data_IF_278870048191
#
_entry.id   IF_278870048191
#
_cell.length_a   1.000
_cell.length_b   1.000
_cell.length_c   1.000
_cell.angle_alpha   90.00
_cell.angle_beta   90.00
_cell.angle_gamma   90.00
#
_symmetry.space_group_name_H-M   'P 1'
#
loop_
_entity.id
_entity.type
_entity.pdbx_description
1 polymer ?
#
# COMPACT_ATOMS: atom_id res chain seq x y z
N UNK A 1 36.29 -12.28 -25.55
CA UNK A 1 35.30 -12.67 -24.61
C UNK A 1 34.69 -11.03 -23.87
N UNK A 2 34.11 -10.16 -24.18
CA UNK A 2 33.94 -8.98 -23.53
C UNK A 2 32.91 -8.68 -22.82
N UNK A 3 32.70 -8.64 -21.67
CA UNK A 3 31.96 -8.46 -20.43
C UNK A 3 31.40 -7.26 -20.67
N UNK A 4 30.10 -7.47 -20.88
CA UNK A 4 28.66 -6.62 -20.88
C UNK A 4 27.68 -5.97 -19.46
N UNK A 5 29.20 -5.39 -18.67
CA UNK A 5 28.72 -5.50 -16.72
C UNK A 5 28.45 -3.77 -17.17
N UNK A 6 27.77 -3.12 -18.08
CA UNK A 6 27.63 -1.60 -18.17
C UNK A 6 26.23 -0.89 -18.76
N UNK A 7 25.36 -1.51 -18.09
CA UNK A 7 24.01 -0.98 -19.07
C UNK A 7 22.80 -0.25 -18.01
N UNK A 8 22.48 -1.50 -16.83
CA UNK A 8 21.60 -1.65 -15.89
C UNK A 8 21.27 -0.53 -14.90
N UNK A 9 21.99 0.82 -14.58
CA UNK A 9 22.19 1.43 -13.84
C UNK A 9 20.68 2.74 -14.08
N UNK A 10 19.85 2.65 -13.85
CA UNK A 10 18.77 3.51 -14.54
C UNK A 10 17.39 3.88 -13.70
N UNK A 11 17.34 2.82 -12.31
CA UNK A 11 15.89 2.85 -11.89
C UNK A 11 15.86 3.01 -10.53
N UNK A 12 15.56 3.93 -9.81
CA UNK A 12 15.93 4.24 -8.50
C UNK A 12 15.26 3.35 -7.54
N UNK A 13 15.80 3.02 -6.61
CA UNK A 13 15.21 1.60 -5.91
C UNK A 13 13.67 1.99 -5.05
N UNK A 14 13.67 3.29 -5.17
CA UNK A 14 12.01 3.78 -4.08
C UNK A 14 10.86 4.20 -4.55
N UNK A 15 10.96 3.55 -6.77
CA UNK A 15 9.38 3.71 -7.21
C UNK A 15 9.34 2.12 -6.71
N UNK A 16 9.99 1.09 -6.42
CA UNK A 16 10.46 -0.33 -6.40
C UNK A 16 9.32 -0.35 -5.11
N UNK A 17 10.12 0.33 -4.14
CA UNK A 17 9.63 -0.14 -3.01
C UNK A 17 8.11 -0.20 -2.46
N UNK A 18 7.62 0.51 -3.05
CA UNK A 18 5.81 0.89 -3.30
C UNK A 18 5.19 0.06 -3.14
N UNK A 19 5.44 -1.36 -4.19
CA UNK A 19 5.23 -2.60 -4.42
C UNK A 19 5.00 -3.45 -3.66
N UNK A 20 5.90 -3.47 -2.76
CA UNK A 20 6.12 -4.34 -1.52
C UNK A 20 5.21 -5.64 -1.63
N UNK A 21 4.89 -6.74 -1.83
CA UNK A 21 4.38 -7.77 -1.50
C UNK A 21 5.05 -8.10 -0.21
N UNK A 22 4.53 -8.54 0.91
CA UNK A 22 4.85 -8.90 2.49
C UNK A 22 4.27 -10.40 1.64
N UNK A 23 5.19 -11.26 1.32
CA UNK A 23 4.49 -13.02 1.31
C UNK A 23 4.02 -13.21 2.42
N UNK A 24 2.91 -13.93 2.30
CA UNK A 24 2.55 -15.37 2.26
C UNK A 24 0.98 -15.42 1.57
N UNK A 25 1.46 -16.94 1.06
CA UNK A 25 -0.06 -17.69 0.25
C UNK A 25 -0.88 -16.73 -0.38
N UNK A 26 -1.53 -17.77 -1.00
CA UNK A 26 -2.27 -17.40 -2.84
C UNK A 26 -3.72 -17.05 -1.69
N UNK A 27 -4.18 -15.90 -1.58
CA UNK A 27 -5.19 -15.62 -1.74
C UNK A 27 -5.62 -14.41 -0.94
N UNK A 28 -4.93 -13.55 -0.77
CA UNK A 28 -4.91 -11.98 0.05
C UNK A 28 -3.78 -11.03 -0.28
N UNK A 29 -3.34 -10.38 -1.76
CA UNK A 29 -2.60 -9.33 -2.28
C UNK A 29 -3.15 -8.24 -0.88
N UNK A 30 -2.71 -8.21 0.31
CA UNK A 30 -2.28 -6.81 0.52
C UNK A 30 -1.43 -6.04 -0.27
N UNK A 31 -1.88 -5.41 -1.11
CA UNK A 31 -1.13 -4.54 -1.72
C UNK A 31 -1.16 -3.17 -0.48
N UNK A 32 -0.52 -2.70 0.01
CA UNK A 32 -0.18 -1.13 0.79
C UNK A 32 0.04 -0.10 -0.42
N UNK A 33 -1.04 0.75 -0.47
CA UNK A 33 -1.17 1.85 -1.20
C UNK A 33 -0.30 3.01 -0.76
N UNK A 34 0.72 3.17 -0.83
CA UNK A 34 1.93 4.53 -0.20
C UNK A 34 1.90 5.59 -0.97
N UNK A 35 0.36 6.12 -0.73
CA UNK A 35 0.78 7.88 -1.61
C UNK A 35 1.80 8.76 -1.50
N UNK A 36 3.51 8.18 -1.94
CA UNK A 36 4.05 9.07 -1.65
C UNK A 36 4.48 10.15 -3.45
N UNK A 37 4.76 11.43 -3.61
CA UNK A 37 4.45 12.17 -4.25
C UNK A 37 5.82 11.83 -5.25
N UNK A 38 5.56 11.52 -6.60
CA UNK A 38 6.48 11.45 -7.66
C UNK A 38 7.04 12.81 -8.08
N UNK A 39 8.47 13.10 -8.34
CA UNK A 39 8.64 14.13 -8.68
C UNK A 39 8.90 14.48 -10.08
N UNK A 40 8.14 15.27 -11.05
CA UNK A 40 7.95 15.67 -12.05
C UNK A 40 8.37 14.85 -13.24
N UNK A 41 9.97 14.64 -12.92
CA UNK A 41 10.91 13.59 -13.83
C UNK A 41 10.74 12.96 -14.08
N UNK A 42 10.32 11.84 -13.07
CA UNK A 42 9.79 10.34 -13.31
C UNK A 42 8.86 10.01 -13.42
N UNK A 43 7.99 11.08 -13.49
CA UNK A 43 6.40 10.44 -14.10
C UNK A 43 6.60 10.89 -15.95
N UNK A 44 7.45 11.81 -16.03
CA UNK A 44 7.74 11.39 -17.67
C UNK A 44 8.43 10.76 -18.01
N UNK A 45 9.13 10.31 -17.61
CA UNK A 45 10.35 9.38 -17.50
C UNK A 45 8.96 7.85 -17.58
N UNK A 46 8.36 7.24 -17.02
CA UNK A 46 7.26 6.40 -17.01
C UNK A 46 6.06 7.00 -18.10
N UNK A 47 5.83 7.99 -18.32
CA UNK A 47 4.82 8.40 -19.96
C UNK A 47 5.77 7.95 -20.70
N UNK A 48 6.73 7.75 -21.48
CA UNK A 48 7.99 7.72 -21.90
C UNK A 48 7.90 6.35 -22.16
N UNK A 49 8.15 5.50 -21.06
CA UNK A 49 8.11 4.13 -21.36
C UNK A 49 6.77 3.70 -21.62
N UNK A 50 5.35 3.92 -21.17
CA UNK A 50 4.48 4.00 -20.90
C UNK A 50 4.03 3.46 -22.85
N UNK A 51 4.22 5.11 -23.28
CA UNK A 51 3.70 5.13 -25.06
C UNK A 51 4.97 4.24 -25.68
N UNK A 52 5.95 3.51 -25.21
CA UNK A 52 6.58 2.68 -25.89
C UNK A 52 6.56 1.15 -25.06
N UNK A 53 5.52 1.03 -24.47
CA UNK A 53 5.04 -0.49 -23.56
C UNK A 53 3.72 -0.47 -25.26
N UNK A 54 2.96 0.78 -25.24
CA UNK A 54 2.17 0.50 -26.12
C UNK A 54 2.40 0.06 -27.32
N UNK A 55 3.67 1.17 -27.67
CA UNK A 55 3.74 0.68 -29.20
C UNK A 55 4.78 -0.83 -29.59
N UNK A 56 4.77 -1.09 -28.30
CA UNK A 56 5.84 -2.19 -28.03
C UNK A 56 4.08 -3.66 -28.18
N UNK A 57 3.52 -3.05 -27.55
CA UNK A 57 2.26 -4.27 -28.06
C UNK A 57 1.65 -4.53 -29.30
N UNK A 58 1.44 -3.03 -29.96
CA UNK A 58 0.99 -2.98 -31.68
C UNK A 58 1.95 -3.40 -32.44
N UNK A 59 3.18 -3.40 -32.48
CA UNK A 59 4.13 -3.66 -33.21
C UNK A 59 4.74 -5.24 -33.60
N UNK A 60 4.28 -5.35 -34.76
CA UNK A 60 4.09 -6.91 -35.26
C UNK A 60 5.41 -7.06 -36.00
N UNK A 61 5.77 -6.04 -36.82
CA UNK A 61 7.53 -5.89 -37.79
C UNK A 61 8.73 -5.54 -36.51
N UNK A 62 9.30 -6.51 -36.08
CA UNK A 62 10.07 -6.34 -34.97
C UNK A 62 11.83 -5.93 -35.80
N UNK A 63 11.51 -7.02 -37.06
CA UNK A 63 12.95 -6.73 -37.53
C UNK A 63 13.21 -5.64 -38.51
N UNK A 64 12.28 -4.81 -38.56
CA UNK A 64 12.30 -3.43 -38.71
C UNK A 64 12.00 -2.26 -38.46
N UNK A 65 11.68 -2.33 -37.13
CA UNK A 65 11.29 -1.73 -35.59
C UNK A 65 12.23 -0.79 -35.42
N UNK A 66 12.71 0.59 -35.84
CA UNK A 66 13.68 1.71 -35.40
C UNK A 66 13.66 1.90 -33.87
N UNK A 67 12.91 1.95 -33.46
CA UNK A 67 12.57 2.33 -31.33
C UNK A 67 13.35 1.11 -30.76
N UNK A 68 14.72 1.91 -30.54
CA UNK A 68 15.49 1.27 -29.58
C UNK A 68 14.72 0.57 -28.13
N UNK A 69 13.54 2.25 -27.85
CA UNK A 69 12.24 1.79 -26.49
C UNK A 69 11.70 0.78 -26.74
N UNK A 70 11.15 0.39 -28.12
CA UNK A 70 10.12 -0.80 -28.09
C UNK A 70 11.28 -1.94 -28.10
N UNK A 71 12.02 -2.58 -28.76
CA UNK A 71 13.29 -3.43 -28.85
C UNK A 71 13.44 -3.61 -26.83
N UNK A 72 13.61 -2.75 -26.32
CA UNK A 72 14.03 -2.76 -24.45
C UNK A 72 12.37 -2.87 -24.11
N UNK A 73 11.60 -2.59 -24.23
CA UNK A 73 10.55 -2.72 -23.33
C UNK A 73 9.95 -5.12 -23.63
N UNK A 74 10.20 -4.83 -25.03
CA UNK A 74 10.18 -6.42 -25.17
C UNK A 74 10.78 -7.08 -24.33
N UNK A 75 11.98 -6.73 -24.40
CA UNK A 75 13.37 -7.88 -23.94
C UNK A 75 12.65 -7.86 -22.34
N UNK A 76 12.60 -6.62 -21.76
CA UNK A 76 11.86 -6.87 -20.25
C UNK A 76 10.56 -7.70 -20.23
N UNK A 77 9.85 -7.30 -21.41
CA UNK A 77 8.71 -8.15 -21.20
C UNK A 77 8.84 -9.78 -21.20
N UNK A 78 9.53 -10.14 -22.14
CA UNK A 78 10.40 -11.61 -22.46
C UNK A 78 10.77 -11.63 -21.06
N UNK A 79 11.84 -11.60 -20.57
CA UNK A 79 12.52 -11.36 -19.20
C UNK A 79 11.24 -11.94 -17.89
N UNK A 80 10.44 -11.19 -17.91
CA UNK A 80 9.15 -11.04 -16.86
C UNK A 80 8.67 -12.35 -17.10
N UNK A 81 8.44 -13.24 -18.39
CA UNK A 81 6.99 -14.20 -18.70
C UNK A 81 8.29 -15.27 -18.81
N UNK A 82 9.63 -15.56 -18.77
CA UNK A 82 10.29 -16.38 -18.52
C UNK A 82 10.92 -16.45 -17.44
N UNK A 83 11.17 -15.23 -16.33
CA UNK A 83 11.87 -15.38 -14.91
C UNK A 83 10.37 -15.60 -13.99
N UNK A 84 9.47 -14.37 -14.08
CA UNK A 84 8.52 -14.61 -13.13
C UNK A 84 7.31 -15.40 -13.20
N UNK A 85 6.86 -15.57 -14.11
CA UNK A 85 6.03 -16.44 -15.04
C UNK A 85 5.79 -17.92 -13.98
N UNK A 86 7.36 -18.80 -14.18
CA UNK A 86 7.22 -20.05 -13.61
C UNK A 86 7.39 -19.84 -12.40
N UNK A 87 7.37 -18.71 -11.59
CA UNK A 87 7.90 -18.46 -10.15
C UNK A 87 6.51 -17.74 -9.38
N UNK A 88 6.27 -17.75 -10.05
CA UNK A 88 4.93 -16.29 -9.91
C UNK A 88 4.02 -16.96 -8.38
N UNK A 89 3.40 -18.71 -8.02
CA UNK A 89 3.58 -18.52 -6.92
C UNK A 89 4.55 -19.14 -5.99
N UNK A 90 5.37 -18.85 -6.32
CA UNK A 90 6.52 -19.52 -5.35
C UNK A 90 7.24 -18.82 -4.70
N UNK A 91 7.83 -17.48 -5.27
CA UNK A 91 8.64 -16.32 -5.36
C UNK A 91 7.76 -15.14 -5.52
N UNK A 92 8.15 -14.13 -4.55
CA UNK A 92 8.13 -12.61 -4.73
C UNK A 92 8.52 -12.37 -5.92
N UNK A 93 8.20 -10.84 -6.73
CA UNK A 93 8.22 -10.45 -7.63
C UNK A 93 9.64 -9.64 -7.45
N UNK A 94 9.79 -9.20 -6.49
CA UNK A 94 10.63 -8.17 -5.77
C UNK A 94 12.57 -9.04 -5.56
N UNK A 95 11.84 -10.66 -5.81
CA UNK A 95 13.35 -11.15 -5.70
C UNK A 95 14.33 -10.95 -7.43
N UNK A 96 13.56 -10.48 -7.93
CA UNK A 96 14.25 -9.74 -9.54
C UNK A 96 13.83 -8.73 -9.74
N UNK A 97 14.97 -8.12 -9.70
CA UNK A 97 15.03 -6.24 -10.48
C UNK A 97 15.00 -6.06 -11.67
N UNK A 98 14.45 -6.57 -12.24
CA UNK A 98 14.17 -6.19 -14.32
C UNK A 98 12.90 -6.85 -14.20
N UNK A 99 12.25 -8.05 -13.07
CA UNK A 99 10.97 -8.19 -13.22
C UNK A 99 10.24 -7.29 -12.35
N UNK A 100 10.58 -6.28 -11.46
CA UNK A 100 9.52 -4.80 -10.74
C UNK A 100 9.91 -3.98 -11.77
N UNK A 101 10.83 -3.46 -12.45
CA UNK A 101 10.89 -2.53 -13.32
C UNK A 101 9.31 -2.84 -14.34
N UNK A 102 9.80 -3.64 -14.96
CA UNK A 102 8.30 -3.98 -15.74
C UNK A 102 7.25 -3.76 -15.30
N UNK A 103 7.05 -4.62 -13.87
CA UNK A 103 5.81 -4.98 -13.37
C UNK A 103 5.26 -3.80 -12.61
N UNK A 104 6.37 -2.75 -12.65
CA UNK A 104 6.01 -0.78 -12.29
C UNK A 104 5.20 -0.23 -13.89
N UNK A 105 5.89 -0.52 -14.65
CA UNK A 105 5.62 -0.13 -15.97
C UNK A 105 3.99 -0.83 -16.17
N UNK A 106 4.11 -2.22 -16.07
CA UNK A 106 2.52 -2.37 -16.40
C UNK A 106 1.39 -1.85 -15.77
N UNK A 107 1.84 -1.65 -13.92
CA UNK A 107 0.34 -1.40 -13.29
C UNK A 107 0.62 0.44 -13.37
N UNK A 108 1.57 1.05 -13.12
CA UNK A 108 1.64 2.29 -14.15
C UNK A 108 0.31 2.86 -15.80
N UNK A 109 0.97 1.45 -16.45
CA UNK A 109 -0.14 1.82 -17.81
C UNK A 109 -1.71 1.16 -17.57
N UNK A 110 -1.69 0.04 -16.51
CA UNK A 110 -2.96 -0.12 -15.94
C UNK A 110 -3.67 1.21 -15.52
N UNK A 111 -2.82 1.97 -14.60
CA UNK A 111 -3.84 2.96 -13.82
C UNK A 111 -4.41 4.24 -15.18
N UNK A 112 -3.10 4.27 -15.57
CA UNK A 112 -3.74 5.32 -17.09
C UNK A 112 -4.48 5.13 -18.03
N UNK A 113 -4.68 3.50 -18.00
CA UNK A 113 -5.55 2.80 -19.28
C UNK A 113 -6.88 3.66 -19.49
N UNK A 114 -6.89 4.31 -20.61
CA UNK A 114 -8.09 4.67 -21.25
C UNK A 114 -9.51 4.03 -21.56
N UNK A 115 -9.05 2.55 -22.39
CA UNK A 115 -9.59 1.42 -22.65
C UNK A 115 -10.94 1.29 -21.79
N UNK A 116 -12.05 1.52 -22.43
CA UNK A 116 -13.82 1.30 -21.71
C UNK A 116 -13.28 0.19 -20.97
N UNK A 117 -14.47 -0.01 -19.82
CA UNK A 117 -14.49 -0.87 -19.05
C UNK A 117 -14.72 -2.59 -19.49
N UNK A 118 -15.61 -2.05 -21.11
CA UNK A 118 -16.27 -3.24 -21.59
C UNK A 118 -15.11 -3.69 -23.06
N UNK A 119 -14.29 -2.98 -22.95
CA UNK A 119 -13.12 -2.97 -23.83
C UNK A 119 -11.93 -3.85 -23.46
N UNK A 120 -11.23 -5.05 -24.44
CA UNK A 120 -9.65 -5.43 -23.59
C UNK A 120 -8.55 -4.66 -24.19
N UNK A 121 -7.72 -3.96 -23.19
CA UNK A 121 -6.17 -3.28 -23.92
C UNK A 121 -5.65 -4.50 -24.13
N UNK A 122 -4.74 -3.62 -25.16
CA UNK A 122 -3.41 -4.35 -26.07
C UNK A 122 -2.35 -4.86 -25.73
N UNK A 123 -2.29 -4.41 -24.49
CA UNK A 123 -1.44 -4.41 -23.25
C UNK A 123 -1.22 -5.57 -22.23
N UNK A 124 -0.40 -6.58 -22.24
CA UNK A 124 -0.74 -7.90 -21.62
C UNK A 124 -0.55 -7.20 -20.36
N UNK A 125 -1.04 -8.05 -19.56
CA UNK A 125 -2.16 -7.94 -18.14
C UNK A 125 -2.56 -6.92 -17.60
N UNK A 126 -2.90 -6.07 -18.01
CA UNK A 126 -3.51 -4.40 -18.32
C UNK A 126 -4.73 -4.98 -17.49
N UNK A 127 -5.48 -5.16 -18.56
CA UNK A 127 -7.40 -6.00 -18.03
C UNK A 127 -7.12 -6.66 -16.64
N UNK A 128 -6.64 -7.91 -16.26
CA UNK A 128 -6.46 -8.26 -15.38
C UNK A 128 -5.72 -7.29 -14.17
N UNK A 129 -4.48 -6.49 -14.33
CA UNK A 129 -4.24 -5.13 -13.44
C UNK A 129 -5.11 -3.99 -12.79
N UNK A 130 -6.01 -3.61 -14.06
CA UNK A 130 -6.99 -2.42 -14.10
C UNK A 130 -8.35 -3.35 -12.60
N UNK A 131 -8.57 -4.91 -12.71
CA UNK A 131 -9.71 -5.42 -11.99
C UNK A 131 -8.74 -5.01 -10.75
N UNK A 132 -7.72 -6.00 -10.71
CA UNK A 132 -6.98 -5.80 -9.21
C UNK A 132 -6.81 -4.85 -8.55
N UNK A 133 -6.48 -3.56 -9.47
CA UNK A 133 -6.71 -2.23 -8.52
C UNK A 133 -8.08 -1.63 -8.13
N UNK A 134 -9.10 -1.60 -9.23
CA UNK A 134 -10.23 -1.49 -8.59
C UNK A 134 -11.09 -2.31 -7.45
N UNK A 135 -10.10 -3.65 -7.29
CA UNK A 135 -10.76 -4.51 -6.45
C UNK A 135 -10.15 -4.05 -4.99
N UNK A 136 -8.84 -3.54 -5.19
CA UNK A 136 -8.18 -3.05 -3.65
C UNK A 136 -8.57 -1.69 -3.57
N UNK A 137 -9.01 -0.93 -4.57
CA UNK A 137 -9.36 0.38 -4.28
C UNK A 137 -11.06 0.37 -3.28
N UNK A 138 -11.63 -0.05 -3.82
CA UNK A 138 -13.32 -0.65 -2.99
C UNK A 138 -12.64 -1.36 -1.77
N UNK A 139 -11.87 -2.17 -1.43
CA UNK A 139 -11.32 -2.62 0.01
C UNK A 139 -11.29 -1.82 0.64
N UNK A 140 -10.16 -0.74 0.39
CA UNK A 140 -9.46 0.24 1.04
C UNK A 140 -10.15 1.16 1.47
N UNK A 141 -11.43 1.66 0.85
CA UNK A 141 -12.54 2.86 1.18
C UNK A 141 -13.67 1.84 2.01
N UNK A 142 -13.86 0.47 1.85
CA UNK A 142 -14.71 -0.51 2.83
C UNK A 142 -14.02 -0.24 4.20
N UNK A 143 -12.53 -0.28 4.32
CA UNK A 143 -11.64 -0.06 5.64
C UNK A 143 -12.00 0.97 6.39
N UNK A 144 -11.31 2.50 5.37
CA UNK A 144 -11.58 3.16 5.53
C UNK A 144 -13.22 3.75 6.29
N UNK A 145 -14.02 3.62 5.73
CA UNK A 145 -15.50 3.94 6.27
C UNK A 145 -15.67 2.73 7.30
N UNK A 146 -15.28 1.94 7.72
CA UNK A 146 -15.04 0.99 8.96
C UNK A 146 -14.54 2.08 9.92
N UNK A 147 -13.39 1.92 9.91
CA UNK A 147 -12.76 3.28 10.69
C UNK A 147 -13.47 4.37 11.05
N UNK A 148 -13.69 5.02 10.46
CA UNK A 148 -14.76 6.19 10.73
C UNK A 148 -15.58 5.99 11.41
N UNK A 149 -16.41 4.68 11.25
CA UNK A 149 -17.46 4.20 11.85
C UNK A 149 -17.20 4.13 13.07
N UNK A 150 -16.25 3.10 13.50
CA UNK A 150 -15.82 2.83 14.77
C UNK A 150 -15.31 3.87 15.63
N UNK A 151 -14.10 5.16 15.08
CA UNK A 151 -14.23 6.36 15.64
C UNK A 151 -15.29 7.10 15.68
N UNK A 152 -16.53 7.22 15.05
CA UNK A 152 -17.60 7.42 15.57
C UNK A 152 -18.41 7.18 16.93
N UNK A 153 -18.12 5.64 16.75
CA UNK A 153 -19.21 5.20 17.62
C UNK A 153 -17.95 5.28 19.22
N UNK A 154 -17.06 5.67 19.00
CA UNK A 154 -16.06 5.47 20.26
C UNK A 154 -15.95 7.22 20.57
N UNK A 155 -16.47 8.46 19.91
CA UNK A 155 -16.60 9.71 20.07
C UNK A 155 -17.96 9.51 20.76
N UNK A 156 -19.03 8.97 20.53
CA UNK A 156 -20.59 8.67 21.37
C UNK A 156 -20.54 8.36 22.30
N UNK A 157 -19.82 7.37 22.65
CA UNK A 157 -19.72 6.41 24.12
C UNK A 157 -18.74 6.92 24.63
N UNK A 158 -18.26 8.06 24.52
CA UNK A 158 -16.87 8.39 24.94
C UNK A 158 -17.80 9.76 26.36
N UNK A 159 -17.85 9.87 27.64
CA UNK A 159 -18.45 10.45 28.25
C UNK A 159 -17.74 11.59 28.15
N UNK A 160 -18.55 12.31 27.87
CA UNK A 160 -18.21 14.29 28.02
C UNK A 160 -17.24 14.52 28.62
N UNK A 161 -16.24 15.29 28.67
CA UNK A 161 -15.17 15.63 29.59
C UNK A 161 -15.42 16.20 31.10
N UNK A 162 -16.80 16.86 30.56
CA UNK A 162 -17.15 17.62 31.40
C UNK A 162 -17.73 16.45 32.72
N UNK A 163 -18.24 15.45 32.14
CA UNK A 163 -19.37 14.32 33.48
C UNK A 163 -17.72 13.63 33.50
N UNK A 164 -16.66 13.64 32.98
CA UNK A 164 -15.54 13.11 33.51
C UNK A 164 -14.81 13.68 34.87
N UNK A 165 -14.79 14.50 34.35
CA UNK A 165 -13.96 15.51 35.64
C UNK A 165 -14.78 15.50 37.07
N UNK A 166 -16.85 15.40 36.52
CA UNK A 166 -17.47 16.25 37.82
C UNK A 166 -17.35 14.32 38.76
N UNK A 167 -17.26 13.34 37.94
CA UNK A 167 -17.03 12.47 38.76
C UNK A 167 -15.75 11.61 39.53
N UNK A 168 -14.86 12.55 38.80
CA UNK A 168 -13.45 12.20 39.59
C UNK A 168 -13.39 13.26 41.03
N UNK A 169 -13.80 13.67 40.56
CA UNK A 169 -14.56 15.25 41.49
C UNK A 169 -15.33 14.94 42.96
N UNK A 170 -16.74 13.95 42.64
CA UNK A 170 -17.16 13.33 43.42
C UNK A 170 -16.47 12.05 44.26
N UNK A 171 -15.59 11.15 43.57
CA UNK A 171 -14.91 10.42 44.17
C UNK A 171 -13.90 10.61 45.16
N UNK A 172 -12.96 12.16 44.68
CA UNK A 172 -12.25 12.53 45.02
C UNK A 172 -12.68 13.36 46.65
N UNK A 173 -13.73 13.61 46.59
CA UNK A 173 -14.65 13.78 48.19
C UNK A 173 -14.97 13.18 48.76
N UNK A 174 -15.58 11.56 48.37
CA UNK A 174 -15.60 10.75 48.92
C UNK A 174 -14.69 10.06 49.76
N UNK A 175 -13.99 9.84 49.06
CA UNK A 175 -12.18 9.29 49.43
C UNK A 175 -11.44 10.45 50.64
N UNK A 176 -11.90 11.74 50.11
CA UNK A 176 -11.57 12.28 51.50
C UNK A 176 -12.22 12.32 53.06
N UNK A 177 -13.48 11.95 52.93
CA UNK A 177 -14.32 11.85 53.68
C UNK A 177 -14.14 10.47 54.64
N UNK A 178 -13.79 9.50 53.74
CA UNK A 178 -13.57 8.10 54.31
C UNK A 178 -12.47 8.14 55.17
N UNK A 179 -10.83 9.07 54.46
CA UNK A 179 -10.10 9.08 55.48
C UNK A 179 -10.30 9.82 56.67
N UNK A 180 -11.12 10.71 56.85
CA UNK A 180 -11.47 11.72 57.72
C UNK A 180 -12.43 10.58 58.76
N UNK A 181 -13.17 9.79 58.24
CA UNK A 181 -13.68 8.69 59.38
C UNK A 181 -13.10 7.79 59.70
N UNK A 182 -12.05 7.11 59.03
CA UNK A 182 -10.87 6.09 59.44
C UNK A 182 -10.03 6.84 60.75
N UNK A 183 -9.93 8.25 60.79
CA UNK A 183 -8.84 8.84 61.67
C UNK A 183 -9.87 8.84 63.06
N UNK A 184 -11.12 9.12 62.68
CA UNK A 184 -11.85 9.19 63.95
C UNK A 184 -11.76 8.41 64.70
N UNK A 185 -12.51 7.38 63.54
CA UNK A 185 -12.12 5.67 64.34
C UNK A 185 -10.95 5.07 65.12
N UNK A 186 -9.94 5.51 64.61
CA UNK A 186 -8.76 5.24 65.28
C UNK A 186 -8.21 5.96 66.24
N UNK A 187 -9.10 7.32 66.50
CA UNK A 187 -8.83 8.26 67.60
C UNK A 187 -9.56 8.04 68.66
N UNK A 188 -10.88 7.75 68.54
CA UNK A 188 -11.90 6.73 69.52
C UNK A 188 -11.56 5.82 69.88
N UNK A 189 -10.81 4.48 69.41
CA UNK A 189 -10.26 3.06 69.70
C UNK A 189 -8.91 3.73 70.58
N UNK A 190 -8.29 4.55 70.36
CA UNK A 190 -7.34 4.85 71.17
C UNK A 190 -7.34 5.41 72.21
N UNK A 191 -8.44 6.45 72.42
CA UNK A 191 -8.75 7.07 73.77
C UNK A 191 -9.69 5.73 74.82
N UNK A 192 -10.12 4.30 74.15
CA UNK A 192 -10.89 3.72 75.08
C UNK A 192 -9.82 2.48 75.38
N UNK A 193 -8.57 2.31 74.94
CA UNK A 193 -7.96 1.58 75.76
C UNK A 193 -6.48 2.20 75.87
N UNK A 194 -6.80 3.53 77.15
CA UNK A 194 -6.08 4.54 78.29
C UNK A 194 -6.84 4.26 79.19
#
# INVERSE_FOLDING_TARGET
MKSVHGAFAFFDNDAINRYKVAGRSHSTLNMRLHTSTLSRSHEEKFELYNHALLHASECTQMAQCSSKRCHKVRASIDHFVRCYGPRRTVSPIESCEDCVKIWGLLCYHAKSCNTPIEGHCIVSQCDYLRGKIAQKEKMDCMELDDAREKLQRCVQNEWPTERRIAQIEADRIQALQLIADIRAAKAMSHVRNT
#
